data_IF_239515744520
#
_entry.id   IF_239515744520
#
_cell.length_a   1.000
_cell.length_b   1.000
_cell.length_c   1.000
_cell.angle_alpha   90.00
_cell.angle_beta   90.00
_cell.angle_gamma   90.00
#
_symmetry.space_group_name_H-M   'P 1'
#
loop_
_entity.id
_entity.type
_entity.pdbx_description
1 polymer ?
#
# COMPACT_ATOMS: atom_id res chain seq x y z
N UNK A 1 17.69 18.62 18.61
CA UNK A 1 17.71 18.93 17.16
C UNK A 1 16.54 18.46 16.10
N UNK A 2 16.60 17.13 16.44
CA UNK A 2 14.93 16.40 15.22
C UNK A 2 13.72 16.76 15.94
N UNK A 3 13.40 16.87 17.40
CA UNK A 3 12.60 17.48 17.77
C UNK A 3 12.05 18.69 17.14
N UNK A 4 12.54 19.39 17.74
CA UNK A 4 12.49 21.01 16.61
C UNK A 4 12.03 21.10 15.31
N UNK A 5 13.00 20.21 14.38
CA UNK A 5 12.68 19.73 13.18
C UNK A 5 11.31 19.49 12.38
N UNK A 6 10.78 18.27 13.17
CA UNK A 6 9.74 17.93 13.65
C UNK A 6 8.21 18.81 13.79
N UNK A 7 8.37 19.45 14.93
CA UNK A 7 7.81 20.91 15.48
C UNK A 7 7.50 21.72 14.03
N UNK A 8 8.70 22.33 13.41
CA UNK A 8 8.67 23.50 12.71
C UNK A 8 8.08 22.92 11.52
N UNK A 9 8.38 21.96 10.88
CA UNK A 9 7.57 21.11 9.54
C UNK A 9 6.15 21.07 10.07
N UNK A 10 5.83 20.66 10.79
CA UNK A 10 4.47 20.88 11.43
C UNK A 10 3.81 22.02 11.31
N UNK A 11 4.34 23.06 11.88
CA UNK A 11 4.10 24.25 11.78
C UNK A 11 3.84 24.91 10.59
N UNK A 12 4.87 24.99 9.44
CA UNK A 12 4.69 24.90 8.15
C UNK A 12 3.44 24.05 7.20
N UNK A 13 3.34 22.90 7.49
CA UNK A 13 2.07 22.15 7.01
C UNK A 13 0.95 22.72 7.48
N UNK A 14 0.70 23.28 8.79
CA UNK A 14 -0.02 23.35 8.87
C UNK A 14 -1.08 25.34 8.71
N UNK A 15 0.42 25.58 8.52
CA UNK A 15 -0.21 27.29 7.43
C UNK A 15 -0.19 27.29 6.49
N UNK A 16 0.43 25.61 5.82
CA UNK A 16 -0.31 26.05 4.36
C UNK A 16 -1.31 24.71 3.77
N UNK A 17 -2.20 24.70 4.87
CA UNK A 17 -3.27 23.58 4.50
C UNK A 17 -4.10 24.04 3.42
N UNK A 18 -4.12 25.12 3.56
CA UNK A 18 -5.08 25.77 2.83
C UNK A 18 -5.03 25.74 0.96
N UNK A 19 -3.72 25.44 0.95
CA UNK A 19 -3.42 25.14 -0.18
C UNK A 19 -3.46 23.79 -0.50
N UNK A 20 -2.99 22.95 0.43
CA UNK A 20 -3.11 21.43 0.23
C UNK A 20 -4.10 21.02 -0.37
N UNK A 21 -4.26 20.31 -1.47
CA UNK A 21 -5.36 19.61 -2.25
C UNK A 21 -5.42 17.79 -1.51
N UNK A 22 -6.61 17.54 -1.43
CA UNK A 22 -6.47 15.71 -1.16
C UNK A 22 -6.16 15.45 -2.56
N UNK A 23 -5.36 14.14 -2.37
CA UNK A 23 -5.06 13.30 -2.62
C UNK A 23 -6.41 12.61 -4.22
N UNK A 24 -6.96 13.14 -5.14
CA UNK A 24 -7.86 12.28 -5.69
C UNK A 24 -7.13 11.30 -6.31
N UNK A 25 -7.89 9.72 -6.60
CA UNK A 25 -7.73 8.81 -6.98
C UNK A 25 -8.54 8.35 -8.14
N UNK A 26 -8.23 8.36 -9.52
CA UNK A 26 -9.21 7.64 -10.61
C UNK A 26 -10.27 6.12 -10.36
N UNK A 27 -11.27 5.90 -10.59
CA UNK A 27 -11.65 4.49 -9.72
C UNK A 27 -11.75 4.20 -11.32
N UNK A 28 -11.74 2.57 -11.63
CA UNK A 28 -11.10 1.65 -10.42
C UNK A 28 -9.42 1.65 -10.21
N UNK A 29 -9.11 1.38 -8.76
CA UNK A 29 -7.76 1.93 -8.17
C UNK A 29 -6.83 0.43 -8.60
N UNK A 30 -6.15 0.64 -9.27
CA UNK A 30 -5.25 -0.13 -9.95
C UNK A 30 -3.63 -0.29 -9.19
N UNK A 31 -3.41 -1.12 -8.59
CA UNK A 31 -1.90 -1.21 -7.90
C UNK A 31 -1.32 -2.34 -8.19
N UNK A 32 -0.16 -2.43 -7.94
CA UNK A 32 0.90 -3.60 -8.30
C UNK A 32 2.05 -3.67 -7.02
N UNK A 33 1.92 -5.11 -6.66
CA UNK A 33 2.76 -5.45 -5.57
C UNK A 33 3.76 -6.39 -5.58
N UNK A 34 4.81 -5.67 -5.51
CA UNK A 34 6.20 -6.76 -5.94
C UNK A 34 6.86 -7.17 -4.54
N UNK A 35 6.75 -8.45 -4.11
CA UNK A 35 7.14 -9.23 -3.36
C UNK A 35 8.71 -9.77 -3.66
N UNK A 36 9.17 -9.33 -2.26
CA UNK A 36 10.83 -9.88 -2.12
C UNK A 36 10.63 -11.59 -2.47
N UNK A 37 10.14 -12.34 -1.28
CA UNK A 37 9.70 -13.59 -1.68
C UNK A 37 8.66 -14.41 -2.96
N UNK A 38 9.21 -14.69 -3.98
CA UNK A 38 8.40 -15.57 -4.50
C UNK A 38 7.24 -16.71 -4.24
N UNK A 39 7.42 -16.96 -2.80
CA UNK A 39 6.69 -17.58 -1.83
C UNK A 39 5.59 -16.82 -1.25
N UNK A 40 6.01 -16.25 -0.97
CA UNK A 40 4.48 -14.52 -0.39
C UNK A 40 3.70 -13.92 -1.24
N UNK A 41 4.89 -14.14 -2.89
CA UNK A 41 4.08 -13.84 -3.91
C UNK A 41 2.62 -14.57 -4.08
N UNK A 42 3.15 -15.77 -4.23
CA UNK A 42 2.20 -17.57 -4.52
C UNK A 42 1.21 -17.10 -3.24
N UNK A 43 1.09 -16.88 -2.19
CA UNK A 43 0.48 -17.46 -1.19
C UNK A 43 -0.62 -15.95 -1.54
N UNK A 44 -0.05 -14.58 -1.68
CA UNK A 44 -0.88 -13.67 -1.69
C UNK A 44 -1.71 -14.03 -3.04
N UNK A 45 -1.41 -14.41 -4.25
CA UNK A 45 -2.34 -14.83 -5.26
C UNK A 45 -3.24 -15.03 -4.63
N UNK A 46 -3.96 -16.05 -3.71
CA UNK A 46 -4.90 -16.92 -3.64
C UNK A 46 -5.73 -15.85 -3.15
N UNK A 47 -5.55 -14.66 -2.76
CA UNK A 47 -6.64 -13.59 -2.35
C UNK A 47 -7.64 -13.38 -3.54
N UNK A 48 -9.24 -13.29 -3.91
CA UNK A 48 -9.72 -13.19 -4.45
C UNK A 48 -9.14 -11.67 -5.56
N UNK A 49 -9.62 -12.00 -6.90
CA UNK A 49 -9.38 -10.82 -7.99
C UNK A 49 -7.80 -10.52 -7.58
N UNK A 50 -6.85 -11.07 -7.37
CA UNK A 50 -5.65 -10.85 -7.02
C UNK A 50 -4.47 -11.57 -8.80
N UNK A 51 -4.29 -10.91 -9.54
CA UNK A 51 -3.82 -11.45 -10.96
C UNK A 51 -2.55 -11.28 -10.76
N UNK A 52 -1.55 -12.54 -10.73
CA UNK A 52 -0.21 -13.00 -10.96
C UNK A 52 0.68 -13.06 -12.29
N UNK A 53 0.80 -12.06 -12.64
CA UNK A 53 1.41 -12.00 -13.98
C UNK A 53 2.70 -12.69 -14.10
N UNK A 54 3.00 -11.84 -13.16
CA UNK A 54 5.01 -12.46 -13.14
C UNK A 54 5.63 -13.30 -11.93
N UNK A 55 6.55 -14.11 -11.91
CA UNK A 55 7.53 -14.53 -10.68
C UNK A 55 7.11 -14.12 -9.14
N UNK A 56 6.97 -12.81 -9.18
CA UNK A 56 6.94 -11.97 -7.69
C UNK A 56 6.30 -10.79 -7.70
N UNK A 57 5.11 -10.29 -8.61
CA UNK A 57 4.43 -8.89 -8.88
C UNK A 57 2.80 -9.97 -8.96
N UNK A 58 2.54 -9.08 -8.17
CA UNK A 58 0.63 -9.19 -8.09
C UNK A 58 0.03 -7.94 -8.60
N UNK A 59 -0.81 -7.63 -9.62
CA UNK A 59 -1.40 -6.68 -9.97
C UNK A 59 -3.05 -6.99 -9.28
N UNK A 60 -4.23 -6.23 -8.81
CA UNK A 60 -5.60 -5.74 -8.25
C UNK A 60 -5.93 -4.24 -8.82
N UNK A 61 -7.28 -4.87 -9.27
CA UNK A 61 -8.09 -3.43 -9.38
C UNK A 61 -8.75 -3.40 -8.52
N UNK A 62 -9.17 -2.37 -7.55
CA UNK A 62 -9.83 -1.96 -6.38
C UNK A 62 -11.24 -0.83 -7.02
N UNK A 63 -12.38 -1.28 -6.41
CA UNK A 63 -13.01 0.14 -6.66
C UNK A 63 -13.02 0.91 -6.34
N UNK A 64 -12.19 1.35 -4.84
CA UNK A 64 -11.88 1.94 -4.04
C UNK A 64 -10.61 2.59 -3.56
N UNK A 65 -10.42 3.09 -2.89
CA UNK A 65 -8.91 3.33 -1.92
C UNK A 65 -9.30 2.75 -0.65
N UNK A 66 -10.52 2.44 -0.58
CA UNK A 66 -10.91 1.55 0.82
C UNK A 66 -10.60 0.00 0.69
N UNK A 67 -11.26 -0.79 -0.55
CA UNK A 67 -10.93 -1.87 -0.98
C UNK A 67 -9.26 -2.24 -1.16
N UNK A 68 -8.61 -0.88 -1.59
CA UNK A 68 -7.33 -1.16 -1.74
C UNK A 68 -6.16 -1.24 -1.07
N UNK A 69 -6.61 -0.53 -0.07
CA UNK A 69 -5.98 -0.46 2.00
C UNK A 69 -6.70 -1.48 2.28
N UNK A 70 -7.09 -2.81 1.84
CA UNK A 70 -8.26 -3.52 2.58
C UNK A 70 -7.10 -4.80 1.96
N UNK A 71 -7.21 -4.59 0.73
CA UNK A 71 -6.31 -5.85 -0.08
C UNK A 71 -4.87 -5.88 0.15
N UNK A 72 -4.17 -4.74 0.16
CA UNK A 72 -2.70 -4.06 0.15
C UNK A 72 -2.46 -4.93 1.45
N UNK A 73 -3.58 -4.67 2.83
CA UNK A 73 -3.20 -5.12 4.26
C UNK A 73 -3.51 -6.61 4.34
N UNK A 74 -4.34 -7.13 3.76
CA UNK A 74 -4.09 -8.84 3.24
C UNK A 74 -2.65 -9.12 2.73
N UNK A 75 -2.53 -8.83 1.89
CA UNK A 75 -1.19 -9.03 0.99
C UNK A 75 0.17 -8.92 2.16
N UNK A 76 0.32 -8.15 2.85
CA UNK A 76 1.07 -7.59 3.58
C UNK A 76 0.95 -8.87 4.95
N UNK A 77 -0.13 -9.15 5.38
CA UNK A 77 0.03 -10.28 6.73
C UNK A 77 0.58 -11.60 5.88
N UNK A 78 0.32 -11.79 4.38
CA UNK A 78 0.67 -13.34 4.11
C UNK A 78 2.67 -12.84 4.42
N UNK A 79 2.98 -12.16 3.98
CA UNK A 79 4.62 -11.48 4.83
C UNK A 79 4.83 -11.73 5.64
N UNK A 80 3.97 -11.79 6.80
CA UNK A 80 4.76 -11.58 8.53
C UNK A 80 4.17 -12.96 8.78
N UNK A 81 3.89 -14.31 8.10
CA UNK A 81 3.71 -14.99 8.29
C UNK A 81 5.31 -16.42 7.97
N UNK A 82 5.94 -15.63 7.08
CA UNK A 82 7.21 -16.59 6.64
C UNK A 82 8.07 -16.10 7.58
N UNK A 83 8.13 -15.75 8.88
CA UNK A 83 9.26 -15.13 10.10
C UNK A 83 8.78 -16.46 11.18
N UNK A 84 7.96 -17.28 10.77
CA UNK A 84 8.02 -18.18 12.26
C UNK A 84 8.28 -19.68 11.19
N UNK A 85 9.83 -19.93 10.75
CA UNK A 85 9.63 -20.88 10.76
C UNK A 85 11.83 -21.22 10.81
#
# INVERSE_FOLDING_TARGET
AEQTAIQEAARRALERLKSMRPLELETPVEFEVEFRSPMSAMLAADIPGVERREARRLFYAAHDMLEASRIWRLMLNVCMGETQV
#
